data_IF_015799576066
#
_entry.id   IF_015799576066
#
_cell.length_a   1.000
_cell.length_b   1.000
_cell.length_c   1.000
_cell.angle_alpha   90.00
_cell.angle_beta   90.00
_cell.angle_gamma   90.00
#
_symmetry.space_group_name_H-M   'P 1'
#
loop_
_entity.id
_entity.type
_entity.pdbx_description
1 polymer ?
#
# COMPACT_ATOMS: atom_id res chain seq x y z
N UNK A 1 -15.89 -9.60 6.09
CA UNK A 1 -17.12 -8.04 5.86
C UNK A 1 -18.54 -8.74 5.01
N UNK A 2 -19.87 -9.05 5.24
CA UNK A 2 -20.78 -8.61 4.47
C UNK A 2 -20.78 -7.11 3.66
N UNK A 3 -20.60 -7.03 2.35
CA UNK A 3 -20.86 -5.67 1.52
C UNK A 3 -19.34 -5.10 1.69
N UNK A 4 -18.27 -6.04 1.94
CA UNK A 4 -16.69 -5.28 1.81
C UNK A 4 -16.76 -5.39 -0.12
N UNK A 5 -15.92 -4.94 -0.62
CA UNK A 5 -15.38 -4.15 -2.02
C UNK A 5 -14.13 -4.33 -2.31
N UNK A 6 -13.40 -5.02 -2.78
CA UNK A 6 -12.06 -4.87 -2.87
C UNK A 6 -11.41 -4.21 -4.33
N UNK A 7 -10.67 -3.57 -4.73
CA UNK A 7 -10.12 -3.35 -5.52
C UNK A 7 -8.46 -3.46 -5.58
N UNK A 8 -7.89 -3.94 -6.39
CA UNK A 8 -6.56 -4.86 -6.27
C UNK A 8 -5.80 -4.91 -7.59
N UNK A 9 -4.24 -4.30 -7.68
CA UNK A 9 -3.68 -4.03 -8.84
C UNK A 9 -3.09 -5.16 -8.92
N UNK A 10 -2.52 -5.42 -10.03
CA UNK A 10 -1.72 -6.75 -10.60
C UNK A 10 -1.13 -6.13 -11.84
N UNK A 11 0.04 -5.84 -11.53
CA UNK A 11 1.09 -5.90 -13.18
C UNK A 11 1.64 -6.86 -13.75
N UNK A 12 2.15 -8.11 -13.24
CA UNK A 12 2.43 -9.13 -13.68
C UNK A 12 1.28 -9.91 -14.50
N UNK A 13 1.46 -10.44 -16.11
CA UNK A 13 0.30 -11.24 -16.61
C UNK A 13 0.14 -12.02 -15.93
N UNK A 14 1.24 -13.15 -15.77
CA UNK A 14 0.59 -14.38 -15.97
C UNK A 14 -0.11 -14.42 -14.06
N UNK A 15 0.25 -13.56 -13.19
CA UNK A 15 0.19 -13.27 -12.10
C UNK A 15 -1.69 -12.84 -11.80
N UNK A 16 -2.29 -12.08 -13.15
CA UNK A 16 -3.39 -11.60 -13.16
C UNK A 16 -4.20 -12.44 -13.59
N UNK A 17 -3.58 -13.74 -14.18
CA UNK A 17 -4.35 -15.11 -15.05
C UNK A 17 -5.07 -15.58 -14.00
N UNK A 18 -4.33 -16.01 -12.76
CA UNK A 18 -4.09 -16.46 -11.73
C UNK A 18 -5.07 -16.01 -10.85
N UNK A 19 -4.85 -14.87 -10.47
CA UNK A 19 -5.92 -13.87 -10.18
C UNK A 19 -7.40 -14.26 -10.15
N UNK A 20 -7.30 -13.63 -11.67
CA UNK A 20 -8.55 -13.95 -12.19
C UNK A 20 -9.49 -15.21 -12.05
N UNK A 21 -9.06 -16.31 -12.24
CA UNK A 21 -8.55 -17.73 -12.00
C UNK A 21 -9.35 -18.00 -10.73
N UNK A 22 -9.08 -17.53 -9.75
CA UNK A 22 -8.96 -17.51 -8.34
C UNK A 22 -10.30 -16.91 -8.00
N UNK A 23 -10.55 -15.87 -8.26
CA UNK A 23 -11.40 -14.81 -8.29
C UNK A 23 -12.71 -15.38 -8.57
N UNK A 24 -12.84 -15.97 -9.94
CA UNK A 24 -14.09 -16.87 -10.58
C UNK A 24 -13.96 -18.35 -9.97
N UNK A 25 -13.08 -19.40 -9.20
CA UNK A 25 -12.98 -20.33 -8.78
C UNK A 25 -13.91 -20.28 -7.81
N UNK A 26 -13.95 -18.91 -7.04
CA UNK A 26 -14.74 -18.63 -5.55
C UNK A 26 -16.25 -17.65 -5.50
N UNK A 27 -16.05 -17.32 -6.64
CA UNK A 27 -17.43 -16.91 -6.59
C UNK A 27 -17.49 -15.41 -6.30
N UNK A 28 -16.24 -14.68 -6.56
CA UNK A 28 -15.78 -13.33 -5.62
C UNK A 28 -16.25 -12.13 -6.61
N UNK A 29 -16.39 -12.63 -8.29
CA UNK A 29 -16.37 -11.49 -9.36
C UNK A 29 -17.28 -10.23 -9.36
N UNK A 30 -18.47 -10.75 -8.19
CA UNK A 30 -19.34 -8.78 -7.32
C UNK A 30 -18.31 -8.50 -6.97
N UNK A 31 -17.67 -8.71 -5.54
CA UNK A 31 -16.62 -8.27 -4.75
C UNK A 31 -15.33 -7.58 -5.16
N UNK A 32 -14.63 -8.42 -5.86
CA UNK A 32 -13.45 -8.40 -6.29
C UNK A 32 -13.20 -7.85 -7.62
N UNK A 33 -12.78 -6.15 -7.64
CA UNK A 33 -12.00 -5.55 -8.89
C UNK A 33 -11.05 -5.44 -9.26
N UNK A 34 -10.57 -6.77 -9.87
CA UNK A 34 -9.21 -6.99 -10.00
C UNK A 34 -8.36 -5.65 -11.60
N UNK A 35 -7.19 -5.13 -11.16
CA UNK A 35 -7.17 -3.90 -12.42
C UNK A 35 -6.01 -4.85 -12.94
N UNK A 36 -5.29 -4.81 -14.29
CA UNK A 36 -4.45 -4.92 -14.94
C UNK A 36 -3.31 -3.83 -15.55
N UNK A 37 -2.19 -3.48 -14.57
CA UNK A 37 -1.34 -2.80 -14.88
C UNK A 37 -0.60 -1.99 -13.97
N UNK A 38 0.73 -1.13 -14.49
CA UNK A 38 1.33 -0.91 -13.27
C UNK A 38 0.66 -0.06 -12.23
N UNK A 39 0.97 0.20 -10.62
CA UNK A 39 0.49 0.08 -9.46
C UNK A 39 0.25 2.04 -9.72
N UNK A 40 0.78 2.98 -10.38
CA UNK A 40 0.83 4.37 -9.95
C UNK A 40 -0.29 4.97 -11.48
N UNK A 41 -0.03 3.97 -12.45
CA UNK A 41 -0.90 4.25 -13.56
C UNK A 41 -2.35 3.84 -13.30
N UNK A 42 -2.39 2.94 -12.88
CA UNK A 42 -4.00 2.53 -11.67
C UNK A 42 -4.20 3.61 -11.10
N UNK A 43 -3.62 3.90 -10.07
CA UNK A 43 -4.39 4.81 -8.77
C UNK A 43 -4.34 6.30 -9.69
N UNK A 44 -3.14 6.82 -10.18
CA UNK A 44 -3.44 8.30 -11.37
C UNK A 44 -4.72 8.01 -11.56
N UNK A 45 -5.19 7.12 -12.63
CA UNK A 45 -7.06 6.48 -13.05
C UNK A 45 -7.68 6.83 -12.59
N UNK A 46 -7.74 6.16 -11.25
CA UNK A 46 -8.38 6.24 -10.35
C UNK A 46 -8.90 7.75 -9.54
N UNK A 47 -8.05 8.47 -9.42
CA UNK A 47 -7.77 9.46 -8.93
C UNK A 47 -8.36 10.51 -9.86
N UNK A 48 -8.39 10.33 -11.12
CA UNK A 48 -9.24 10.90 -11.97
C UNK A 48 -10.55 10.81 -12.26
N UNK A 49 -11.01 9.74 -11.98
CA UNK A 49 -12.47 9.31 -11.26
C UNK A 49 -12.97 9.83 -9.98
N UNK A 50 -13.37 10.87 -9.87
CA UNK A 50 -13.73 11.75 -8.97
C UNK A 50 -15.29 11.28 -8.41
N UNK A 51 -15.44 9.99 -8.75
CA UNK A 51 -16.69 9.18 -8.08
C UNK A 51 -16.36 8.73 -6.65
N UNK A 52 -17.44 9.08 -6.19
CA UNK A 52 -17.72 8.90 -4.57
C UNK A 52 -17.10 6.96 -4.31
N UNK A 53 -17.53 6.17 -5.19
CA UNK A 53 -16.93 4.83 -5.31
C UNK A 53 -15.54 4.46 -5.75
N UNK A 54 -14.64 5.56 -6.01
CA UNK A 54 -13.10 5.21 -6.40
C UNK A 54 -12.72 5.99 -4.74
N UNK A 55 -13.75 6.44 -3.60
CA UNK A 55 -12.67 6.13 -2.35
C UNK A 55 -12.80 5.25 -1.54
N UNK A 56 -11.85 4.89 -0.61
CA UNK A 56 -11.53 3.45 0.20
C UNK A 56 -11.77 4.11 1.50
N UNK A 57 -11.90 3.11 2.43
CA UNK A 57 -12.24 3.09 3.68
C UNK A 57 -11.02 2.63 4.54
N UNK A 58 -9.88 1.65 3.87
CA UNK A 58 -8.81 0.59 4.15
C UNK A 58 -8.30 0.86 2.78
N UNK A 59 -7.05 1.38 2.78
CA UNK A 59 -6.08 0.95 1.77
C UNK A 59 -4.80 0.11 1.84
N UNK A 60 -4.44 -0.96 1.59
CA UNK A 60 -3.03 -1.77 2.05
C UNK A 60 -2.27 -1.73 0.86
N UNK A 61 -0.74 -1.21 1.23
CA UNK A 61 0.23 -1.09 0.38
C UNK A 61 1.19 -2.27 0.77
N UNK A 62 1.49 -3.07 -0.35
CA UNK A 62 2.49 -4.40 -0.15
C UNK A 62 3.43 -4.21 -2.14
N UNK A 63 3.78 -3.19 -1.89
CA UNK A 63 4.61 -3.08 -2.62
C UNK A 63 6.21 -2.67 -2.96
N UNK A 64 6.46 -2.50 -4.20
CA UNK A 64 7.82 -2.13 -4.56
C UNK A 64 8.30 -0.93 -3.37
N UNK A 65 9.25 -1.47 -2.08
CA UNK A 65 9.73 -0.45 -0.92
C UNK A 65 10.35 0.77 -1.55
N UNK A 66 10.99 1.37 -2.83
CA UNK A 66 11.40 2.21 -3.44
C UNK A 66 10.53 2.96 -3.33
N UNK A 67 8.97 3.06 -3.72
CA UNK A 67 8.09 3.92 -4.05
C UNK A 67 6.84 3.82 -3.29
N UNK A 68 6.87 3.71 -1.90
CA UNK A 68 6.05 3.60 -0.49
C UNK A 68 5.56 4.85 -0.49
N UNK A 69 6.40 6.12 -0.72
CA UNK A 69 5.59 7.52 -0.67
C UNK A 69 5.06 7.68 -1.57
N UNK A 70 5.35 7.56 -3.27
CA UNK A 70 4.85 8.00 -4.28
C UNK A 70 3.02 6.69 -4.34
N UNK A 71 3.52 5.84 -3.61
CA UNK A 71 1.75 5.11 -2.94
C UNK A 71 1.05 5.66 -2.68
N UNK A 72 2.46 6.00 -1.24
CA UNK A 72 0.88 6.52 -0.09
C UNK A 72 0.37 8.04 -0.47
N UNK A 73 1.34 9.15 -1.15
CA UNK A 73 0.52 10.21 -1.14
C UNK A 73 -0.66 9.99 -2.08
N UNK A 74 -0.60 8.69 -3.57
CA UNK A 74 -1.81 8.63 -3.74
C UNK A 74 -3.14 7.74 -3.19
N UNK A 75 -2.77 7.25 -2.00
CA UNK A 75 -3.66 6.29 -1.35
C UNK A 75 -4.49 7.27 -0.33
N UNK A 76 -3.65 8.59 -0.09
CA UNK A 76 -4.42 9.75 1.03
C UNK A 76 -5.71 9.93 -0.31
N UNK A 77 -4.88 10.47 -1.36
CA UNK A 77 -5.93 10.90 -1.86
C UNK A 77 -7.03 10.26 -2.63
N UNK A 78 -7.17 9.07 -2.72
CA UNK A 78 -8.20 7.90 -2.93
C UNK A 78 -8.62 7.51 -1.07
N UNK A 79 -8.44 8.23 -0.31
CA UNK A 79 -8.86 7.74 0.93
C UNK A 79 -10.22 8.64 1.51
N UNK A 80 -11.47 8.27 2.07
CA UNK A 80 -11.98 8.92 2.71
C UNK A 80 -11.82 9.28 4.02
N UNK A 81 -12.54 10.43 4.69
CA UNK A 81 -12.32 10.87 5.65
C UNK A 81 -12.06 9.94 6.72
N UNK A 82 -10.99 9.68 7.48
CA UNK A 82 -11.37 9.00 8.70
C UNK A 82 -10.56 6.95 8.75
N UNK A 83 -9.93 7.05 7.01
CA UNK A 83 -9.64 5.89 6.61
C UNK A 83 -8.25 5.44 7.36
N UNK A 84 -8.01 4.06 6.94
CA UNK A 84 -6.92 3.28 7.63
C UNK A 84 -6.09 2.93 6.25
N UNK A 85 -4.82 3.96 5.88
CA UNK A 85 -3.51 3.01 5.34
C UNK A 85 -2.96 2.30 6.39
N UNK A 86 -2.41 0.98 5.49
CA UNK A 86 -1.62 -0.12 6.12
C UNK A 86 -0.48 -0.43 5.22
N UNK A 87 0.86 -0.07 5.89
CA UNK A 87 2.04 -0.16 4.54
C UNK A 87 2.66 -1.36 5.40
N UNK A 88 2.68 -2.62 4.72
CA UNK A 88 3.55 -4.05 4.79
C UNK A 88 5.27 -3.65 4.65
N UNK A 89 6.04 -4.57 5.59
CA UNK A 89 7.66 -4.67 5.67
C UNK A 89 8.22 -3.46 5.98
N UNK A 90 7.55 -2.48 6.79
CA UNK A 90 8.32 -0.96 7.13
C UNK A 90 10.21 -1.34 7.98
N UNK A 91 9.91 -2.24 8.19
CA UNK A 91 11.34 -2.82 8.81
C UNK A 91 12.69 -3.20 7.50
N UNK A 92 12.03 -3.62 6.74
CA UNK A 92 13.00 -4.31 5.75
C UNK A 92 14.13 -5.57 6.06
N UNK A 93 13.49 -6.21 6.45
CA UNK A 93 14.28 -7.53 7.41
C UNK A 93 15.39 -6.87 8.50
N UNK A 94 14.63 -6.06 9.16
CA UNK A 94 15.50 -5.64 10.51
C UNK A 94 17.10 -4.28 9.86
N UNK A 95 16.58 -3.68 8.38
CA UNK A 95 17.85 -3.01 8.47
C UNK A 95 17.14 -1.34 8.76
N UNK A 96 16.10 -1.80 9.47
CA UNK A 96 15.59 0.03 9.99
C UNK A 96 15.82 -0.21 11.48
N UNK A 97 16.05 -1.13 11.98
CA UNK A 97 16.18 -1.09 13.92
C UNK A 97 17.09 -0.88 13.92
N UNK A 98 18.13 -0.30 13.87
CA UNK A 98 19.25 0.12 13.99
C UNK A 98 20.39 -0.87 14.10
N UNK A 99 20.61 -1.95 12.93
CA UNK A 99 21.22 -3.06 12.35
C UNK A 99 22.20 -2.20 11.82
N UNK A 100 24.21 -2.84 12.51
CA UNK A 100 24.53 -2.07 11.48
C UNK A 100 25.26 -3.19 10.13
N UNK A 101 24.48 -3.67 9.85
CA UNK A 101 24.87 -4.05 9.00
C UNK A 101 24.38 -4.15 7.49
N UNK A 102 25.37 -3.75 6.51
CA UNK A 102 25.52 -2.90 4.96
C UNK A 102 24.10 -3.74 4.42
N UNK A 103 23.19 -2.95 4.17
CA UNK A 103 22.23 -3.81 3.05
C UNK A 103 22.46 -4.27 1.82
N UNK A 104 23.75 -4.00 1.54
CA UNK A 104 24.28 -4.28 0.40
C UNK A 104 23.91 -3.45 -0.80
N UNK A 105 24.75 -3.55 -2.04
CA UNK A 105 24.13 -2.20 -3.29
C UNK A 105 22.60 -2.67 -3.99
N UNK A 106 22.15 -4.13 -3.86
CA UNK A 106 21.00 -4.21 -3.98
C UNK A 106 19.78 -3.23 -3.45
N UNK A 107 19.21 -3.38 -1.85
CA UNK A 107 19.08 -2.87 -0.77
C UNK A 107 19.27 -1.29 -0.30
N UNK A 108 20.13 -0.69 -0.73
CA UNK A 108 20.52 0.44 -0.38
C UNK A 108 19.61 1.72 -0.64
N UNK A 109 19.04 1.69 -1.91
CA UNK A 109 18.24 2.57 -2.19
C UNK A 109 16.92 2.31 -1.52
N UNK A 110 16.72 1.28 -1.63
CA UNK A 110 14.85 0.74 -0.42
C UNK A 110 14.90 0.94 0.50
N UNK A 111 16.14 0.95 1.05
CA UNK A 111 16.52 1.28 2.58
C UNK A 111 16.36 2.81 3.09
N UNK A 112 17.33 3.76 2.17
CA UNK A 112 17.23 4.90 2.10
C UNK A 112 15.87 5.96 1.91
N UNK A 113 15.12 5.36 0.51
CA UNK A 113 13.71 5.53 0.87
C UNK A 113 12.65 5.70 1.96
N UNK A 114 12.86 4.49 2.25
CA UNK A 114 12.25 4.02 3.55
C UNK A 114 12.39 4.52 4.39
N UNK A 115 13.82 5.15 4.84
CA UNK A 115 14.02 6.25 6.12
C UNK A 115 13.42 7.54 5.78
N UNK A 116 13.61 7.67 4.69
CA UNK A 116 12.96 8.98 4.09
C UNK A 116 11.31 9.25 4.21
N UNK A 117 11.09 7.98 3.81
CA UNK A 117 9.67 8.14 4.46
C UNK A 117 8.89 8.11 5.74
N UNK A 118 9.41 7.14 6.17
CA UNK A 118 9.28 7.14 7.90
C UNK A 118 9.46 8.48 8.95
N UNK A 119 11.01 9.20 8.20
CA UNK A 119 10.63 10.16 8.54
C UNK A 119 10.09 11.51 8.27
N UNK A 120 9.45 11.43 6.97
CA UNK A 120 7.87 12.08 6.60
C UNK A 120 6.70 12.05 7.64
N UNK A 121 6.61 10.09 7.51
CA UNK A 121 5.29 10.60 8.30
C UNK A 121 5.39 10.77 9.88
N UNK A 122 6.86 10.43 10.50
CA UNK A 122 6.39 11.51 12.29
C UNK A 122 6.53 12.73 11.98
N UNK A 123 6.76 13.69 10.95
CA UNK A 123 6.85 14.95 10.75
C UNK A 123 5.22 15.87 10.90
N UNK A 124 4.24 14.58 10.33
CA UNK A 124 2.09 14.28 10.12
C UNK A 124 1.95 14.58 11.38
N UNK A 125 1.39 15.94 11.43
CA UNK A 125 1.06 15.86 12.82
C UNK A 125 -0.84 15.39 12.75
N UNK A 126 -1.24 15.85 11.06
CA UNK A 126 -2.29 15.35 10.82
C UNK A 126 -2.46 13.69 10.70
N UNK A 127 -2.04 12.77 11.28
CA UNK A 127 -2.02 11.43 10.78
C UNK A 127 -1.41 10.88 12.22
N UNK A 128 -2.50 9.62 12.88
CA UNK A 128 -2.35 8.92 13.40
C UNK A 128 -1.31 7.72 13.20
N UNK A 129 -0.11 7.54 13.58
CA UNK A 129 0.69 6.44 13.58
C UNK A 129 1.23 5.17 14.73
N UNK A 130 0.47 3.92 13.97
CA UNK A 130 1.20 3.10 15.12
C UNK A 130 2.02 1.71 14.00
N UNK A 131 3.48 1.94 14.48
CA UNK A 131 4.57 1.00 14.25
C UNK A 131 3.92 -0.41 14.50
N UNK A 132 3.95 -1.76 14.32
CA UNK A 132 4.08 -2.79 14.52
C UNK A 132 4.79 -3.71 14.56
N UNK A 133 5.52 -4.70 15.22
CA UNK A 133 6.64 -5.54 15.21
C UNK A 133 6.26 -6.66 14.65
N UNK A 134 5.11 -6.68 13.93
CA UNK A 134 4.56 -8.10 13.44
C UNK A 134 5.45 -8.07 12.11
N UNK A 135 5.87 -9.72 11.80
CA UNK A 135 6.26 -10.04 10.62
C UNK A 135 7.55 -9.47 10.17
N UNK A 136 7.91 -8.42 9.39
CA UNK A 136 9.24 -7.55 8.91
C UNK A 136 8.59 -6.03 8.88
N UNK A 137 7.46 -5.70 10.01
CA UNK A 137 6.60 -4.28 10.25
C UNK A 137 5.71 -3.93 9.65
N UNK A 138 4.40 -3.55 10.31
CA UNK A 138 3.52 -2.73 9.86
C UNK A 138 3.07 -1.33 10.39
N UNK A 139 2.85 -0.20 9.27
CA UNK A 139 2.71 1.05 9.51
C UNK A 139 1.31 0.84 9.95
N UNK A 140 0.56 1.28 10.47
CA UNK A 140 -0.94 1.58 10.53
C UNK A 140 -1.06 2.92 10.52
N UNK A 141 -1.84 3.60 9.36
CA UNK A 141 -1.77 5.03 9.58
C UNK A 141 -3.25 5.17 9.11
N UNK A 142 -3.99 6.18 10.07
CA UNK A 142 -4.89 6.64 10.59
C UNK A 142 -5.04 8.12 10.01
N UNK A 143 -5.87 8.45 8.56
CA UNK A 143 -6.43 9.58 8.46
C UNK A 143 -6.69 10.51 9.41
N UNK A 144 -7.08 11.55 10.22
CA UNK A 144 -7.48 12.39 10.89
C UNK A 144 -8.72 13.37 9.93
N UNK A 145 -9.83 13.53 10.37
CA UNK A 145 -10.52 14.06 10.17
C UNK A 145 -10.31 15.25 10.10
#
# INVERSE_FOLDING_TARGET
CEGAHITTIERAPHMYDYAVSNIKSLGLESRINLKFGDANDVLDSLIKDDSQDSRFDLIFIDAAKSHYREFFDRAEKLSKPGATIICDNMLIHGYLTGSTVDPGRRHRTSVKRMKEFLEYLKGRKDLTISLLSCGDGLAVIKLND
#
